data_IF_866172783252
#
_entry.id   IF_866172783252
#
_cell.length_a   1.000
_cell.length_b   1.000
_cell.length_c   1.000
_cell.angle_alpha   90.00
_cell.angle_beta   90.00
_cell.angle_gamma   90.00
#
_symmetry.space_group_name_H-M   'P 1'
#
loop_
_entity.id
_entity.type
_entity.pdbx_description
1 polymer ?
#
# COMPACT_ATOMS: atom_id res chain seq x y z
N UNK A 1 -13.89 19.06 -10.40
CA UNK A 1 -13.41 17.89 -9.09
C UNK A 1 -12.65 16.81 -9.61
N UNK A 2 -11.41 16.53 -9.26
CA UNK A 2 -10.19 15.53 -9.49
C UNK A 2 -10.84 14.02 -9.80
N UNK A 3 -10.15 13.06 -10.62
CA UNK A 3 -10.75 11.86 -10.39
C UNK A 3 -10.43 11.25 -9.17
N UNK A 4 -11.28 10.54 -8.23
CA UNK A 4 -10.39 9.51 -7.37
C UNK A 4 -11.16 8.64 -7.55
N UNK A 5 -10.40 7.85 -7.25
CA UNK A 5 -10.67 5.86 -6.96
C UNK A 5 -9.90 5.35 -5.80
N UNK A 6 -10.65 4.49 -5.26
CA UNK A 6 -10.17 3.53 -4.14
C UNK A 6 -9.52 2.02 -4.63
N UNK A 7 -8.87 1.40 -3.92
CA UNK A 7 -8.35 0.24 -3.74
C UNK A 7 -8.67 -0.04 -2.53
N UNK A 8 -9.01 -1.69 -1.83
CA UNK A 8 -9.40 -2.39 -0.97
C UNK A 8 -8.35 -3.50 -1.13
N UNK A 9 -7.39 -3.58 0.26
CA UNK A 9 -7.32 -4.80 0.28
C UNK A 9 -7.43 -5.92 1.31
N UNK A 10 -8.06 -6.76 0.98
CA UNK A 10 -8.29 -7.43 2.12
C UNK A 10 -7.20 -8.00 3.34
N UNK A 11 -7.51 -8.15 4.66
CA UNK A 11 -6.49 -8.60 5.25
C UNK A 11 -5.44 -7.26 5.46
N UNK A 12 -4.16 -7.60 6.32
CA UNK A 12 -3.05 -7.13 6.81
C UNK A 12 -1.82 -7.36 6.14
N UNK A 13 -0.96 -6.35 6.00
CA UNK A 13 0.33 -6.38 5.47
C UNK A 13 1.29 -7.01 6.37
N UNK A 14 2.59 -7.34 6.05
CA UNK A 14 3.40 -7.59 7.08
C UNK A 14 4.08 -6.53 7.43
N UNK A 15 4.58 -6.30 8.88
CA UNK A 15 4.72 -4.81 9.47
C UNK A 15 6.48 -4.58 8.73
N UNK A 16 7.13 -3.25 9.21
CA UNK A 16 8.41 -2.73 8.81
C UNK A 16 9.63 -3.98 10.06
N UNK A 17 8.61 -3.96 11.37
CA UNK A 17 9.63 -5.07 11.94
C UNK A 17 10.20 -6.10 11.36
N UNK A 18 8.98 -6.89 10.71
CA UNK A 18 8.86 -8.34 10.21
C UNK A 18 9.98 -8.27 8.65
N UNK A 19 9.80 -7.19 8.11
CA UNK A 19 10.58 -6.95 7.04
C UNK A 19 12.27 -6.57 7.36
N UNK A 20 12.42 -5.77 8.58
CA UNK A 20 13.88 -6.02 8.98
C UNK A 20 14.44 -7.12 9.70
N UNK A 21 13.48 -7.72 10.23
CA UNK A 21 14.11 -9.07 10.65
C UNK A 21 14.31 -9.68 9.85
N UNK A 22 13.51 -9.96 8.35
CA UNK A 22 14.01 -10.96 7.44
C UNK A 22 14.93 -10.53 6.55
N UNK A 23 15.52 -9.32 6.22
CA UNK A 23 16.69 -8.40 6.03
C UNK A 23 17.79 -9.22 6.98
N UNK A 24 18.10 -8.81 7.99
CA UNK A 24 19.09 -9.01 9.21
C UNK A 24 19.38 -10.81 8.84
N UNK A 25 18.26 -11.81 8.49
CA UNK A 25 18.27 -12.74 8.14
C UNK A 25 19.02 -13.14 6.93
N UNK A 26 18.20 -12.59 6.06
CA UNK A 26 18.94 -13.10 4.70
C UNK A 26 18.15 -12.02 3.52
N UNK A 27 19.44 -11.26 2.72
CA UNK A 27 18.16 -10.64 1.35
C UNK A 27 17.31 -11.32 0.63
N UNK A 28 17.58 -12.51 0.55
CA UNK A 28 16.53 -13.76 -0.30
C UNK A 28 15.25 -13.49 0.46
N UNK A 29 15.25 -13.83 1.87
CA UNK A 29 14.12 -13.71 2.79
C UNK A 29 13.41 -12.28 2.32
N UNK A 30 13.83 -11.79 2.73
CA UNK A 30 13.35 -9.78 2.64
C UNK A 30 12.91 -9.97 1.05
N UNK A 31 13.79 -10.01 0.07
CA UNK A 31 13.17 -10.18 -1.40
C UNK A 31 11.96 -10.82 -1.77
N UNK A 32 11.92 -12.13 -1.11
CA UNK A 32 10.81 -12.77 -1.37
C UNK A 32 9.51 -12.59 -0.10
N UNK A 33 9.77 -11.68 0.81
CA UNK A 33 8.59 -11.09 1.67
C UNK A 33 7.92 -10.08 0.77
N UNK A 34 8.65 -9.34 0.51
CA UNK A 34 8.33 -8.27 -0.63
C UNK A 34 7.87 -8.43 -1.35
N UNK A 35 8.21 -9.92 -2.56
CA UNK A 35 7.67 -9.73 -4.16
C UNK A 35 6.24 -10.51 -3.13
N UNK A 36 5.94 -11.65 -2.56
CA UNK A 36 5.05 -12.26 -2.11
C UNK A 36 3.60 -10.11 -1.57
N UNK A 37 4.34 -9.90 -1.06
CA UNK A 37 3.31 -8.73 -0.29
C UNK A 37 2.39 -7.70 -1.36
N UNK A 38 3.43 -7.50 -2.78
CA UNK A 38 3.55 -6.75 -3.60
C UNK A 38 2.38 -7.74 -4.51
N UNK A 39 2.63 -8.97 -4.63
CA UNK A 39 1.79 -9.81 -5.54
C UNK A 39 0.43 -9.77 -5.09
N UNK A 40 0.25 -9.63 -4.02
CA UNK A 40 -1.17 -9.37 -2.82
C UNK A 40 -1.95 -7.94 -3.65
N UNK A 41 -1.38 -7.18 -3.55
CA UNK A 41 -1.61 -5.70 -3.81
C UNK A 41 -1.66 -5.55 -5.19
N UNK A 42 -0.92 -5.87 -6.19
CA UNK A 42 -1.17 -6.26 -7.49
C UNK A 42 -2.39 -7.01 -8.09
N UNK A 43 -2.69 -8.19 -7.23
CA UNK A 43 -3.82 -9.22 -7.71
C UNK A 43 -5.16 -8.12 -7.35
N UNK A 44 -5.71 -7.74 -5.97
CA UNK A 44 -6.41 -6.55 -6.22
C UNK A 44 -6.45 -5.25 -7.31
N UNK A 45 -5.44 -4.37 -7.01
CA UNK A 45 -5.27 -3.40 -7.84
C UNK A 45 -5.70 -3.75 -9.54
N UNK A 46 -5.15 -4.94 -9.83
CA UNK A 46 -6.03 -5.71 -11.63
C UNK A 46 -7.45 -5.83 -11.61
N UNK A 47 -7.81 -6.17 -10.00
CA UNK A 47 -9.65 -6.89 -10.24
C UNK A 47 -10.17 -5.96 -9.89
N UNK A 48 -9.63 -4.12 -9.13
CA UNK A 48 -10.74 -3.13 -8.69
C UNK A 48 -10.27 -2.20 -9.70
N UNK A 49 -9.13 -1.80 -10.04
CA UNK A 49 -8.27 -0.30 -10.63
C UNK A 49 -7.96 -0.59 -12.07
N UNK A 50 -9.22 -1.97 -12.81
CA UNK A 50 -9.02 -2.13 -14.37
C UNK A 50 -9.13 -0.81 -14.97
N UNK A 51 -8.04 -0.85 -16.51
CA UNK A 51 -8.34 0.91 -17.01
C UNK A 51 -8.24 2.27 -16.34
N UNK A 52 -7.52 1.96 -15.05
CA UNK A 52 -7.00 3.20 -14.45
C UNK A 52 -5.54 3.27 -14.29
N UNK A 53 -5.28 4.78 -14.90
CA UNK A 53 -3.73 5.09 -14.97
C UNK A 53 -3.84 6.44 -14.40
N UNK A 54 -2.82 6.21 -13.94
CA UNK A 54 -2.30 8.57 -13.66
C UNK A 54 -0.92 8.56 -14.04
N UNK A 55 -0.88 9.39 -15.18
CA UNK A 55 0.22 9.99 -15.70
C UNK A 55 1.01 11.25 -14.53
N UNK A 56 -0.34 11.73 -13.96
CA UNK A 56 0.25 12.92 -13.36
C UNK A 56 0.07 12.82 -11.73
N UNK A 57 0.65 13.96 -10.65
CA UNK A 57 0.95 13.81 -9.23
C UNK A 57 -0.93 13.25 -8.75
N UNK A 58 -0.66 12.56 -7.37
CA UNK A 58 -1.88 12.24 -7.05
C UNK A 58 -1.56 11.91 -5.50
N UNK A 59 -2.74 12.71 -4.81
CA UNK A 59 -1.99 12.45 -3.12
C UNK A 59 -2.46 11.11 -2.89
N UNK A 60 -1.91 10.61 -2.05
CA UNK A 60 -2.66 8.73 -1.37
C UNK A 60 -3.43 9.01 -0.04
N UNK A 61 -4.39 8.50 0.28
CA UNK A 61 -4.89 8.50 1.64
C UNK A 61 -5.49 6.71 2.25
N UNK A 62 -3.97 6.21 3.08
CA UNK A 62 -4.21 5.16 3.14
C UNK A 62 -5.07 4.97 4.72
N UNK A 63 -6.06 3.86 4.76
CA UNK A 63 -7.00 3.66 6.22
C UNK A 63 -6.32 2.07 6.09
N UNK A 64 -5.94 2.11 7.44
CA UNK A 64 -5.26 0.77 8.15
C UNK A 64 -6.27 0.02 8.98
N UNK A 65 -6.78 -0.60 8.56
CA UNK A 65 -7.75 -1.84 9.78
C UNK A 65 -7.23 -2.85 9.94
N UNK A 66 -6.54 -2.77 11.14
CA UNK A 66 -5.69 -4.06 11.87
C UNK A 66 -6.99 -4.58 13.04
N UNK A 67 -6.76 -6.37 13.44
CA UNK A 67 -7.22 -6.88 14.02
C UNK A 67 -7.41 -6.55 15.38
N UNK A 68 -6.16 -5.73 15.85
CA UNK A 68 -5.98 -5.34 17.23
C UNK A 68 -5.02 -4.02 16.88
N UNK A 69 -4.78 -3.47 18.51
CA UNK A 69 -3.44 -2.49 18.49
C UNK A 69 -2.44 -3.12 19.01
N UNK A 70 -1.77 -4.72 18.87
CA UNK A 70 -0.92 -4.43 18.94
C UNK A 70 0.61 -4.33 18.25
N UNK A 71 -0.23 -3.98 16.89
CA UNK A 71 0.96 -3.70 16.04
C UNK A 71 0.92 -2.18 16.38
N UNK A 72 2.04 -1.09 16.10
CA UNK A 72 2.32 0.36 16.44
C UNK A 72 2.62 0.89 14.73
N UNK A 73 1.58 2.27 14.81
CA UNK A 73 1.10 2.72 13.90
C UNK A 73 2.51 2.76 12.40
N UNK A 74 4.03 3.03 12.98
CA UNK A 74 4.85 3.14 12.19
C UNK A 74 5.32 1.55 11.42
N UNK A 75 4.74 0.46 12.48
CA UNK A 75 5.43 -0.98 12.26
C UNK A 75 3.76 -0.89 10.93
N UNK A 76 3.17 -0.59 10.81
CA UNK A 76 1.85 -1.33 10.22
C UNK A 76 2.02 -0.33 8.78
N UNK A 77 2.33 1.09 8.82
CA UNK A 77 1.97 2.22 7.68
C UNK A 77 3.65 2.25 6.63
N UNK A 78 4.34 2.23 7.48
CA UNK A 78 5.70 2.10 6.56
C UNK A 78 6.50 1.49 5.84
N UNK A 79 6.11 -0.22 5.73
CA UNK A 79 6.66 -1.16 4.93
C UNK A 79 5.50 -1.05 4.44
N UNK A 80 3.98 -0.85 4.64
CA UNK A 80 2.66 -0.93 3.99
C UNK A 80 2.53 0.04 2.37
N UNK A 81 2.81 1.29 3.02
CA UNK A 81 3.34 2.06 2.13
C UNK A 81 3.86 1.64 0.61
N UNK A 82 5.56 1.68 1.07
CA UNK A 82 6.57 1.33 -0.08
C UNK A 82 5.76 0.15 -0.72
N UNK A 83 5.62 -1.11 -0.04
CA UNK A 83 4.82 -2.38 -1.15
C UNK A 83 3.60 -2.33 -1.76
N UNK A 84 2.77 -1.37 -1.30
CA UNK A 84 1.36 -0.84 -2.14
C UNK A 84 2.07 0.21 -3.21
N UNK A 85 3.18 1.24 -3.12
CA UNK A 85 3.02 2.35 -4.09
C UNK A 85 3.91 1.40 -5.33
N UNK A 86 5.25 0.51 -4.95
CA UNK A 86 5.83 -0.21 -5.78
C UNK A 86 4.84 -1.12 -6.85
N UNK A 87 3.66 -1.62 -6.15
CA UNK A 87 2.63 -2.70 -6.61
C UNK A 87 2.04 -1.84 -7.51
N UNK A 88 1.46 -0.78 -7.37
CA UNK A 88 0.49 -0.29 -7.88
C UNK A 88 1.57 0.40 -9.41
N UNK A 89 2.64 0.45 -9.05
CA UNK A 89 3.49 1.07 -10.62
C UNK A 89 3.99 -0.57 -11.20
N UNK A 90 4.27 -1.29 -10.79
CA UNK A 90 4.04 -3.12 -11.48
C UNK A 90 3.24 -3.00 -11.83
N UNK A 91 1.81 -2.46 -11.46
CA UNK A 91 0.39 -2.57 -12.09
C UNK A 91 0.06 -1.52 -13.48
N UNK A 92 0.85 -1.08 -13.33
CA UNK A 92 0.92 -0.14 -13.91
C UNK A 92 -0.80 1.28 -13.75
N UNK A 93 -0.93 1.31 -12.76
CA UNK A 93 -1.78 1.84 -11.77
C UNK A 93 -1.29 3.80 -12.00
N UNK A 94 0.21 3.67 -11.20
CA UNK A 94 0.59 4.82 -11.34
C UNK A 94 2.24 4.46 -12.40
N UNK A 95 2.57 5.55 -13.04
CA UNK A 95 3.53 6.00 -13.60
C UNK A 95 4.75 6.06 -12.85
N UNK A 96 4.88 6.20 -11.51
CA UNK A 96 6.02 6.27 -10.24
C UNK A 96 5.52 6.19 -9.19
N UNK A 97 6.26 6.24 -8.50
CA UNK A 97 6.11 6.47 -6.87
C UNK A 97 7.02 7.76 -6.22
N UNK A 98 7.83 8.52 -6.88
CA UNK A 98 8.60 9.20 -6.67
C UNK A 98 8.02 10.57 -6.25
N UNK A 99 8.56 12.17 -6.41
CA UNK A 99 8.18 12.93 -6.73
C UNK A 99 7.63 13.60 -7.47
N UNK A 100 7.58 13.65 -8.50
CA UNK A 100 6.65 13.67 -9.61
C UNK A 100 5.20 13.50 -9.60
N UNK A 101 5.18 11.90 -9.33
CA UNK A 101 3.73 10.94 -9.35
C UNK A 101 3.12 11.25 -7.73
N UNK A 102 3.34 11.43 -6.86
CA UNK A 102 3.24 10.91 -5.13
C UNK A 102 3.32 12.75 -4.95
N UNK A 103 2.16 13.54 -5.07
CA UNK A 103 2.72 15.07 -4.14
C UNK A 103 2.51 15.02 -2.78
N UNK A 104 1.59 13.73 -2.62
CA UNK A 104 1.72 13.78 -0.86
C UNK A 104 0.68 12.45 -0.68
N UNK A 105 0.89 11.79 0.81
CA UNK A 105 0.17 10.92 2.03
C UNK A 105 -0.50 10.90 2.96
N UNK A 106 -1.16 10.55 3.47
CA UNK A 106 -2.07 10.50 5.13
C UNK A 106 -2.04 8.79 5.24
N UNK A 107 -2.02 8.42 6.31
CA UNK A 107 -2.17 7.67 7.00
C UNK A 107 -3.39 8.08 8.33
N UNK A 108 -4.82 7.19 8.12
CA UNK A 108 -5.38 6.70 8.84
C UNK A 108 -5.37 5.53 9.45
N UNK A 109 -5.93 5.08 11.07
CA UNK A 109 -5.79 3.85 11.88
C UNK A 109 -7.06 3.52 12.38
N UNK A 110 -7.53 2.39 11.91
CA UNK A 110 -8.78 2.09 12.91
C UNK A 110 -8.66 0.39 13.21
N UNK A 111 -9.40 -0.33 13.93
CA UNK A 111 -9.51 -1.30 14.29
C UNK A 111 -10.94 -2.16 13.66
N UNK A 112 -10.10 -2.73 13.21
CA UNK A 112 -11.58 -3.94 13.20
C UNK A 112 -11.40 -5.20 12.91
N UNK A 113 -11.40 -6.18 14.03
CA UNK A 113 -11.15 -7.52 14.18
C UNK A 113 -11.95 -8.38 13.61
N UNK A 114 -12.46 -8.39 12.85
CA UNK A 114 -13.79 -9.07 11.80
C UNK A 114 -13.77 -8.82 10.46
N UNK A 115 -12.93 -7.37 10.22
CA UNK A 115 -12.67 -7.58 8.90
C UNK A 115 -11.72 -6.48 8.82
N UNK A 116 -10.40 -7.13 9.09
CA UNK A 116 -9.25 -6.22 8.63
C UNK A 116 -8.80 -6.06 7.26
N UNK A 117 -8.21 -4.69 6.67
CA UNK A 117 -8.35 -4.42 5.18
C UNK A 117 -7.30 -3.32 5.45
N UNK A 118 -6.56 -2.89 3.72
CA UNK A 118 -6.57 -1.36 3.92
C UNK A 118 -6.88 -1.16 2.66
N UNK A 119 -7.47 0.40 3.08
CA UNK A 119 -8.24 1.15 2.27
C UNK A 119 -7.02 2.10 1.27
N UNK A 120 -7.04 2.42 0.18
CA UNK A 120 -6.05 3.09 -0.32
C UNK A 120 -6.99 4.06 -1.42
N UNK A 121 -7.34 5.30 -1.31
CA UNK A 121 -8.03 6.24 -1.93
C UNK A 121 -6.24 6.86 -2.47
N UNK A 122 -6.88 7.47 -3.69
CA UNK A 122 -6.05 8.17 -4.73
C UNK A 122 -7.09 9.34 -5.43
N UNK A 123 -5.97 10.58 -5.71
CA UNK A 123 -6.85 11.61 -6.03
C UNK A 123 -6.16 12.58 -7.09
N UNK A 124 -6.45 12.73 -7.92
CA UNK A 124 -5.06 13.28 -8.70
C UNK A 124 -5.13 15.09 -8.41
N UNK A 125 -4.40 15.44 -8.07
CA UNK A 125 -3.80 17.17 -7.55
C UNK A 125 -4.12 17.62 -8.93
N UNK A 126 -4.73 18.55 -8.91
CA UNK A 126 -5.09 19.81 -9.59
C UNK A 126 -3.48 20.63 -10.26
#
# INVERSE_FOLDING_TARGET
MGRRTKLVIQGTLPGLNEYINAERRNKYLAAKLKNQSEHVVMSYARRQLHGVHFDGPVTMTYTWYEPSRRRDKDNVSSYGRKVIQDALVKAGVLAGDGWKHIEGFRDRFEVDRDNPRIEVELEVTR
#
